data_IF_748684815349
#
_entry.id   IF_748684815349
#
_cell.length_a   1.000
_cell.length_b   1.000
_cell.length_c   1.000
_cell.angle_alpha   90.00
_cell.angle_beta   90.00
_cell.angle_gamma   90.00
#
_symmetry.space_group_name_H-M   'P 1'
#
loop_
_entity.id
_entity.type
_entity.pdbx_description
1 polymer ?
#
# COMPACT_ATOMS: atom_id res chain seq x y z
N UNK A 1 19.60 -2.90 14.65
CA UNK A 1 18.10 -3.87 14.95
C UNK A 1 17.54 -3.33 13.81
N UNK A 2 16.44 -4.84 12.93
CA UNK A 2 15.30 -4.39 11.94
C UNK A 2 14.56 -3.91 12.80
N UNK A 3 13.95 -2.72 12.03
CA UNK A 3 12.47 -2.14 12.99
C UNK A 3 11.20 -2.94 11.87
N UNK A 4 10.68 -3.73 12.86
CA UNK A 4 9.71 -4.62 11.57
C UNK A 4 8.79 -3.97 11.83
N UNK A 5 8.26 -2.46 11.65
CA UNK A 5 7.35 -1.58 11.34
C UNK A 5 7.54 -0.98 10.04
N UNK A 6 8.91 -1.14 9.90
CA UNK A 6 9.52 -0.49 8.58
C UNK A 6 9.22 -1.73 7.59
N UNK A 7 7.92 -1.36 6.83
CA UNK A 7 7.63 -2.53 5.29
C UNK A 7 6.71 -1.49 4.38
N UNK A 8 7.02 -2.32 3.29
CA UNK A 8 6.00 -1.94 1.98
C UNK A 8 5.73 -2.84 1.37
N UNK A 9 3.89 -2.85 0.92
CA UNK A 9 3.80 -3.73 0.28
C UNK A 9 3.19 -2.92 -1.34
N UNK A 10 3.70 -3.08 -2.29
CA UNK A 10 3.04 -2.02 -3.62
C UNK A 10 2.35 -2.74 -4.59
N UNK A 11 1.38 -1.86 -5.02
CA UNK A 11 0.74 -2.30 -6.32
C UNK A 11 1.39 -1.30 -7.37
N UNK A 12 1.98 -1.59 -8.15
CA UNK A 12 2.54 -0.38 -9.33
C UNK A 12 1.69 -0.70 -10.65
N UNK A 13 1.93 0.07 -11.60
CA UNK A 13 1.53 -0.13 -13.00
C UNK A 13 2.63 0.59 -13.81
N UNK A 14 2.84 -0.50 -14.99
CA UNK A 14 4.26 0.15 -15.74
C UNK A 14 3.58 0.11 -17.50
N UNK A 15 3.35 1.16 -18.05
CA UNK A 15 3.37 1.14 -19.56
C UNK A 15 4.37 0.78 -19.91
N UNK A 16 4.58 0.19 -21.26
CA UNK A 16 5.54 -0.43 -21.56
C UNK A 16 6.57 0.01 -22.45
N UNK A 17 6.06 1.48 -22.85
CA UNK A 17 6.77 2.30 -23.05
C UNK A 17 7.57 3.33 -22.18
N UNK A 18 7.51 2.99 -20.92
CA UNK A 18 7.82 3.66 -19.71
C UNK A 18 8.79 3.31 -18.87
N UNK A 19 9.67 3.85 -18.58
CA UNK A 19 11.05 2.95 -17.35
C UNK A 19 10.50 3.72 -16.06
N UNK A 20 9.23 4.58 -15.64
CA UNK A 20 8.62 4.69 -14.62
C UNK A 20 7.50 3.58 -14.16
N UNK A 21 7.38 3.40 -12.91
CA UNK A 21 5.93 2.77 -11.94
C UNK A 21 5.06 3.61 -11.38
N UNK A 22 3.82 3.86 -12.00
CA UNK A 22 3.13 4.51 -11.61
C UNK A 22 2.33 3.35 -10.62
N UNK A 23 2.37 4.50 -9.08
CA UNK A 23 2.30 3.46 -7.69
C UNK A 23 0.66 4.09 -6.94
N UNK A 24 -0.43 2.52 -8.19
CA UNK A 24 -1.33 2.46 -7.43
C UNK A 24 -1.77 2.44 -5.69
N UNK A 25 -1.14 1.73 -4.95
CA UNK A 25 -1.65 1.47 -3.63
C UNK A 25 -0.07 0.67 -2.79
N UNK A 26 -0.03 1.63 -1.72
CA UNK A 26 0.90 1.38 -0.88
C UNK A 26 0.79 1.02 0.74
N UNK A 27 1.06 -0.12 0.55
CA UNK A 27 0.34 -0.38 2.04
C UNK A 27 1.74 -0.56 3.07
N UNK A 28 1.38 0.92 4.04
CA UNK A 28 2.71 0.90 5.00
C UNK A 28 2.98 0.08 6.57
N UNK A 29 3.98 0.11 6.96
CA UNK A 29 4.35 0.03 8.50
C UNK A 29 3.59 1.68 8.95
N UNK A 30 4.33 1.53 10.02
CA UNK A 30 4.08 2.42 11.37
C UNK A 30 5.82 3.33 11.41
N UNK A 31 7.00 2.74 10.70
CA UNK A 31 7.94 3.64 11.12
C UNK A 31 8.18 5.08 11.41
N UNK A 32 7.30 5.35 10.63
CA UNK A 32 7.06 7.11 9.81
C UNK A 32 6.23 7.75 10.64
N UNK A 33 6.36 9.09 10.47
CA UNK A 33 5.16 10.29 10.61
C UNK A 33 5.07 10.50 8.80
N UNK A 34 3.21 10.27 8.57
CA UNK A 34 3.04 10.54 7.46
C UNK A 34 2.37 11.80 7.33
N UNK A 35 2.32 12.85 6.66
CA UNK A 35 1.27 14.27 6.56
C UNK A 35 0.71 13.84 5.07
N UNK A 36 -0.75 13.92 5.45
CA UNK A 36 -1.48 14.53 4.06
C UNK A 36 -2.05 16.19 4.07
N UNK A 37 -0.73 16.59 2.71
CA UNK A 37 -0.77 17.97 3.01
C UNK A 37 -2.06 18.77 2.48
N UNK A 38 -3.05 18.39 1.40
CA UNK A 38 -3.97 18.57 1.10
C UNK A 38 -4.91 18.78 2.35
N UNK A 39 -4.86 17.78 3.52
CA UNK A 39 -5.84 17.59 4.39
C UNK A 39 -5.36 18.14 5.56
N UNK A 40 -4.13 18.54 5.75
CA UNK A 40 -3.44 18.83 6.85
C UNK A 40 -3.43 18.01 8.18
N UNK A 41 -3.27 16.59 7.76
CA UNK A 41 -3.50 15.67 8.77
C UNK A 41 -1.95 14.55 8.77
N UNK A 42 -1.76 14.57 10.12
CA UNK A 42 -0.38 14.19 10.19
C UNK A 42 -0.24 12.92 11.15
N UNK A 43 -0.22 11.83 11.03
CA UNK A 43 -0.36 10.60 12.31
C UNK A 43 1.21 9.54 12.17
N UNK A 44 1.46 8.86 12.74
CA UNK A 44 2.28 7.76 12.99
C UNK A 44 1.20 6.47 13.11
N UNK A 45 1.06 5.71 12.21
CA UNK A 45 0.70 4.39 12.08
C UNK A 45 0.87 3.72 10.98
N UNK A 46 0.06 2.32 11.01
CA UNK A 46 0.01 1.75 9.47
C UNK A 46 -1.20 2.38 9.09
N UNK A 47 -0.47 2.86 7.26
CA UNK A 47 -1.36 3.32 6.62
C UNK A 47 -1.39 2.90 5.36
N UNK A 48 -2.31 3.52 4.25
CA UNK A 48 -2.55 2.91 3.17
C UNK A 48 -2.12 3.96 2.50
N UNK A 49 -1.42 4.32 1.03
CA UNK A 49 -1.24 5.01 0.39
C UNK A 49 -1.91 5.03 -0.71
N UNK A 50 -3.00 5.72 -1.51
CA UNK A 50 -3.76 5.44 -2.48
C UNK A 50 -3.17 6.60 -3.54
N UNK A 51 -3.18 6.23 -4.99
CA UNK A 51 -2.90 7.40 -6.41
C UNK A 51 -4.27 8.24 -5.93
N UNK A 52 -4.66 9.04 -5.96
CA UNK A 52 -5.14 10.04 -6.36
C UNK A 52 -5.06 11.40 -7.03
N UNK A 53 -6.21 11.59 -8.04
CA UNK A 53 -6.12 12.69 -9.12
C UNK A 53 -5.64 14.21 -8.38
N UNK A 54 -6.55 14.44 -7.32
CA UNK A 54 -5.79 15.77 -6.11
C UNK A 54 -4.54 15.95 -6.20
N UNK A 55 -3.59 14.95 -5.35
CA UNK A 55 -2.19 14.85 -5.87
C UNK A 55 -1.95 14.89 -6.71
N UNK A 56 -2.09 14.55 -7.87
CA UNK A 56 -1.41 14.68 -8.92
C UNK A 56 -1.02 15.82 -9.43
N UNK A 57 -2.61 16.33 -9.54
CA UNK A 57 -3.06 17.51 -9.70
C UNK A 57 -2.54 18.68 -9.19
N UNK A 58 -1.77 18.32 -7.45
CA UNK A 58 -1.22 19.53 -6.88
C UNK A 58 0.63 19.63 -7.22
N UNK A 59 0.84 18.50 -8.14
CA UNK A 59 2.06 18.14 -8.06
C UNK A 59 3.07 17.62 -7.19
N UNK A 60 2.15 17.07 -5.83
CA UNK A 60 2.70 15.75 -5.71
C UNK A 60 2.99 14.31 -5.99
N UNK A 61 3.45 13.52 -5.73
CA UNK A 61 3.67 12.31 -5.95
C UNK A 61 1.62 11.62 -6.04
N UNK A 62 1.68 10.74 -6.95
CA UNK A 62 0.58 9.87 -7.55
C UNK A 62 -0.21 9.52 -6.05
N UNK A 63 0.64 8.58 -4.84
CA UNK A 63 0.10 8.06 -4.24
C UNK A 63 0.79 8.73 -2.62
N UNK A 64 0.28 9.69 -2.22
CA UNK A 64 1.16 10.61 -1.87
C UNK A 64 -0.49 10.71 -0.64
N UNK A 65 -1.16 10.60 -0.76
CA UNK A 65 -2.42 10.56 0.13
C UNK A 65 -2.60 9.39 1.02
N UNK A 66 -2.60 9.36 2.35
CA UNK A 66 -2.76 7.78 2.75
C UNK A 66 -4.06 7.94 3.56
N UNK A 67 -4.48 7.03 4.18
CA UNK A 67 -5.01 6.38 5.51
C UNK A 67 -4.93 5.59 6.54
N UNK A 68 -5.12 5.68 7.80
CA UNK A 68 -4.65 5.13 8.89
C UNK A 68 -5.58 3.49 8.42
N UNK A 69 -5.10 2.54 8.87
CA UNK A 69 -5.09 1.34 8.48
C UNK A 69 -4.93 0.12 9.32
N UNK A 70 -5.36 -0.34 10.06
CA UNK A 70 -4.92 -1.11 11.42
C UNK A 70 -5.68 -2.79 11.35
N UNK A 71 -5.79 -2.87 9.95
CA UNK A 71 -6.02 -4.45 9.86
C UNK A 71 -4.99 -5.47 9.59
N UNK A 72 -3.75 -4.73 9.50
CA UNK A 72 -2.56 -5.40 9.16
C UNK A 72 -1.56 -4.79 10.59
N UNK A 73 -0.30 -5.70 10.89
CA UNK A 73 0.48 -5.15 11.60
C UNK A 73 2.08 -5.52 11.15
N UNK A 74 2.12 -6.50 10.13
CA UNK A 74 3.58 -6.90 9.33
C UNK A 74 3.13 -6.95 7.82
N UNK A 75 4.31 -7.54 7.54
CA UNK A 75 4.32 -7.20 6.24
C UNK A 75 3.25 -8.31 5.25
N UNK A 76 3.26 -9.65 5.88
CA UNK A 76 2.49 -10.50 5.37
C UNK A 76 1.09 -9.83 5.19
N UNK A 77 0.97 -9.53 6.38
CA UNK A 77 -0.60 -9.44 6.88
C UNK A 77 -1.05 -8.00 5.53
N UNK A 78 0.31 -7.07 5.38
CA UNK A 78 0.01 -5.56 4.17
C UNK A 78 -0.48 -6.46 2.92
N UNK A 79 0.02 -7.32 2.52
CA UNK A 79 0.16 -7.86 1.03
C UNK A 79 -1.14 -8.86 1.34
N UNK A 80 -1.77 -9.25 2.16
CA UNK A 80 -2.94 -10.26 2.19
C UNK A 80 -4.11 -9.06 1.81
N UNK A 81 -3.90 -7.80 2.66
CA UNK A 81 -4.74 -6.58 2.02
C UNK A 81 -4.68 -6.55 1.26
N UNK A 82 -3.57 -5.98 0.72
CA UNK A 82 -3.49 -5.73 -0.84
C UNK A 82 -3.72 -6.63 -2.12
N UNK A 83 -3.95 -7.48 -1.85
CA UNK A 83 -4.85 -8.76 -2.76
C UNK A 83 -5.97 -8.54 -2.38
N UNK A 84 -6.82 -8.51 -1.16
CA UNK A 84 -8.11 -8.33 -1.28
C UNK A 84 -8.72 -7.35 -2.11
N UNK A 85 -8.18 -6.17 -1.23
CA UNK A 85 -8.35 -4.51 -1.83
C UNK A 85 -8.19 -4.64 -2.89
N UNK A 86 -7.42 -5.01 -3.51
CA UNK A 86 -7.75 -4.91 -5.60
C UNK A 86 -7.92 -6.21 -6.24
N UNK A 87 -8.32 -6.79 -5.39
CA UNK A 87 -9.46 -8.11 -6.38
C UNK A 87 -8.26 -9.22 -7.02
N UNK A 88 -6.89 -9.17 -6.77
CA UNK A 88 -6.47 -9.93 -7.03
C UNK A 88 -6.56 -11.37 -6.18
N UNK A 89 -6.23 -12.49 -6.65
CA UNK A 89 -6.09 -13.74 -6.27
C UNK A 89 -4.54 -13.88 -6.61
N UNK A 90 -4.24 -14.45 -5.32
CA UNK A 90 -2.52 -15.64 -5.33
C UNK A 90 -3.07 -16.90 -6.51
N UNK A 91 -1.65 -16.68 -7.39
CA UNK A 91 -1.89 -18.01 -8.06
C UNK A 91 -2.21 -19.66 -7.02
N UNK A 92 -1.42 -19.67 -6.13
CA UNK A 92 -2.22 -20.57 -5.46
C UNK A 92 -3.56 -20.53 -4.37
N UNK A 93 -4.21 -19.39 -4.64
CA UNK A 93 -5.36 -19.90 -3.68
C UNK A 93 -6.77 -20.64 -4.43
N UNK A 94 -6.61 -21.17 -5.49
CA UNK A 94 -7.43 -22.05 -6.39
C UNK A 94 -6.92 -23.41 -5.63
N UNK A 95 -5.51 -23.46 -5.12
CA UNK A 95 -4.77 -24.77 -4.71
C UNK A 95 -5.62 -25.13 -3.47
N UNK A 96 -6.08 -26.47 -3.11
CA UNK A 96 -6.15 -26.85 -1.64
C UNK A 96 -5.34 -26.73 -0.63
N UNK A 97 -3.95 -26.35 -0.92
CA UNK A 97 -3.06 -26.49 0.46
C UNK A 97 -3.10 -25.06 0.63
N UNK A 98 -3.04 -24.47 -0.36
CA UNK A 98 -3.45 -22.17 0.04
C UNK A 98 -4.48 -21.95 0.68
N UNK A 99 -5.87 -22.57 -0.19
CA UNK A 99 -6.77 -22.36 0.63
C UNK A 99 -7.03 -22.51 2.89
N UNK A 100 -6.14 -23.78 2.84
CA UNK A 100 -5.92 -23.82 4.29
C UNK A 100 -5.10 -22.50 4.98
N UNK A 101 -4.27 -21.88 4.54
CA UNK A 101 -3.84 -20.56 5.19
C UNK A 101 -4.46 -19.63 5.47
N UNK A 102 -5.65 -19.22 4.50
CA UNK A 102 -6.74 -18.37 5.00
C UNK A 102 -7.51 -18.78 5.44
#
# INVERSE_FOLDING_TARGET
MLNTFDFSAILGYKLPSVNTIFRLRRYNGKSHYHTNSIENERFRDFHVHMATERYQKSGSKEDQFAVIDRRYFDIDGAVDCLLADCGFRSPMEDSPIFKGRI
#
